data_IF_367768243875
#
_entry.id   IF_367768243875
#
_cell.length_a   1.000
_cell.length_b   1.000
_cell.length_c   1.000
_cell.angle_alpha   90.00
_cell.angle_beta   90.00
_cell.angle_gamma   90.00
#
_symmetry.space_group_name_H-M   'P 1'
#
loop_
_entity.id
_entity.type
_entity.pdbx_description
1 polymer ?
#
# COMPACT_ATOMS: atom_id res chain seq x y z
N UNK A 1 7.58 11.92 0.88
CA UNK A 1 6.97 11.26 -0.30
C UNK A 1 7.68 11.81 -2.04
N UNK A 2 8.27 12.69 -1.62
CA UNK A 2 8.68 13.36 -2.98
C UNK A 2 10.45 12.85 -3.93
N UNK A 3 10.99 12.50 -3.28
CA UNK A 3 12.29 12.02 -3.29
C UNK A 3 11.80 10.60 -4.64
N UNK A 4 10.92 9.95 -4.60
CA UNK A 4 10.97 8.97 -5.36
C UNK A 4 10.32 9.40 -6.78
N UNK A 5 9.98 10.41 -7.05
CA UNK A 5 9.36 10.87 -8.22
C UNK A 5 10.24 11.66 -8.85
N UNK A 6 11.91 12.13 -8.58
CA UNK A 6 12.49 12.44 -9.33
C UNK A 6 12.89 11.76 -10.80
N UNK A 7 13.85 12.80 -11.67
CA UNK A 7 13.62 11.79 -13.20
C UNK A 7 14.29 11.04 -12.89
N UNK A 8 15.88 10.93 -12.26
CA UNK A 8 16.67 9.67 -12.01
C UNK A 8 15.97 8.82 -11.88
N UNK A 9 14.90 8.55 -10.86
CA UNK A 9 14.67 6.84 -10.36
C UNK A 9 13.00 6.78 -11.21
N UNK A 10 13.27 7.17 -12.24
CA UNK A 10 11.81 6.67 -13.00
C UNK A 10 12.76 6.25 -14.50
N UNK A 11 12.99 5.35 -14.79
CA UNK A 11 14.07 4.60 -15.98
C UNK A 11 12.61 3.84 -17.19
N UNK A 12 12.78 3.08 -17.81
CA UNK A 12 12.69 2.48 -19.01
C UNK A 12 12.08 0.97 -18.21
N UNK A 13 13.61 0.70 -17.35
CA UNK A 13 13.60 -0.72 -16.64
C UNK A 13 13.65 -0.56 -15.49
N UNK A 14 13.51 1.00 -14.81
CA UNK A 14 13.22 0.46 -13.23
C UNK A 14 12.69 1.82 -12.65
N UNK A 15 11.94 1.37 -11.36
CA UNK A 15 11.10 2.74 -11.10
C UNK A 15 10.61 2.87 -9.42
N UNK A 16 11.26 3.81 -8.57
CA UNK A 16 11.03 3.99 -7.61
C UNK A 16 9.83 4.34 -7.78
N UNK A 17 9.16 3.74 -6.22
CA UNK A 17 7.71 4.12 -6.05
C UNK A 17 7.05 4.24 -4.89
N UNK A 18 7.10 5.15 -4.02
CA UNK A 18 6.69 5.28 -2.99
C UNK A 18 5.37 4.54 -2.32
N UNK A 19 5.51 3.65 -1.74
CA UNK A 19 3.74 3.13 -0.69
C UNK A 19 3.51 3.69 0.65
N UNK A 20 2.07 3.93 0.29
CA UNK A 20 1.71 4.94 1.43
C UNK A 20 0.77 4.44 2.30
N UNK A 21 0.49 2.65 2.21
CA UNK A 21 0.39 2.16 2.99
C UNK A 21 0.41 2.03 4.74
N UNK A 22 1.04 2.99 4.98
CA UNK A 22 1.85 2.77 6.63
C UNK A 22 1.57 4.42 6.92
N UNK A 23 1.36 5.38 5.92
CA UNK A 23 1.28 6.62 6.55
C UNK A 23 0.38 7.16 7.83
N UNK A 24 -1.14 6.35 7.76
CA UNK A 24 -2.46 7.07 8.02
C UNK A 24 -2.47 5.38 8.98
N UNK A 25 -1.78 5.18 9.84
CA UNK A 25 -1.63 3.37 10.08
C UNK A 25 -2.04 3.72 12.36
N UNK A 26 -3.18 3.22 12.49
CA UNK A 26 -3.80 3.53 13.58
C UNK A 26 -3.88 2.11 14.00
N UNK A 27 -3.32 1.60 15.19
CA UNK A 27 -3.43 0.51 15.64
C UNK A 27 -5.76 0.47 16.60
N UNK A 28 -6.15 -0.27 16.06
CA UNK A 28 -7.38 -1.07 16.58
C UNK A 28 -7.65 -0.85 18.08
N UNK A 29 -8.87 -0.68 19.02
CA UNK A 29 -9.14 -0.72 20.01
C UNK A 29 -9.19 -2.41 20.63
N UNK A 30 -8.94 -2.60 21.52
CA UNK A 30 -9.68 -3.61 22.09
C UNK A 30 -11.26 -3.14 22.80
N UNK A 31 -11.61 -4.16 23.29
CA UNK A 31 -13.08 -4.23 24.23
C UNK A 31 -12.65 -2.88 25.16
N UNK A 32 -12.14 -3.48 26.12
CA UNK A 32 -11.23 -2.43 26.53
C UNK A 32 -10.83 -0.86 26.67
N UNK A 33 -11.29 -0.19 25.48
CA UNK A 33 -10.58 0.80 24.63
C UNK A 33 -8.92 1.21 24.65
N UNK A 34 -8.32 0.24 25.38
CA UNK A 34 -7.02 0.78 24.92
C UNK A 34 -6.55 -0.03 23.97
N UNK A 35 -5.33 0.48 22.93
CA UNK A 35 -4.69 -0.40 22.17
C UNK A 35 -4.68 -1.68 22.04
N UNK A 36 -5.19 -2.51 21.07
CA UNK A 36 -4.61 -4.19 21.36
C UNK A 36 -3.46 -4.76 20.53
N UNK A 37 -3.01 -5.14 22.12
CA UNK A 37 -1.24 -5.85 22.13
C UNK A 37 -1.32 -6.78 21.47
N UNK A 38 -2.58 -7.35 20.76
CA UNK A 38 -2.51 -8.70 19.61
C UNK A 38 -1.71 -8.03 18.43
N UNK A 39 -1.86 -6.94 17.88
CA UNK A 39 -1.30 -5.95 16.91
C UNK A 39 0.48 -6.60 16.90
N UNK A 40 1.01 -6.88 18.41
CA UNK A 40 2.48 -6.77 18.78
C UNK A 40 3.08 -8.59 19.38
N UNK A 41 4.30 -8.39 18.92
CA UNK A 41 4.70 -9.23 19.40
C UNK A 41 4.67 -9.25 21.33
N UNK A 42 5.25 -10.17 21.88
CA UNK A 42 5.08 -10.30 23.42
C UNK A 42 6.30 -8.85 23.84
N UNK A 43 7.06 -8.57 23.15
CA UNK A 43 7.86 -7.52 23.83
C UNK A 43 7.11 -5.91 23.26
N UNK A 44 5.68 -5.95 23.01
CA UNK A 44 5.33 -4.76 22.65
C UNK A 44 5.19 -3.89 21.50
N UNK A 45 6.47 -4.00 20.44
CA UNK A 45 7.15 -3.46 20.18
C UNK A 45 6.78 -4.11 18.72
N UNK A 46 7.44 -5.08 18.43
CA UNK A 46 7.73 -5.56 17.07
C UNK A 46 6.07 -5.61 16.23
N UNK A 47 5.70 -5.45 15.25
CA UNK A 47 4.69 -6.27 15.23
C UNK A 47 4.46 -7.69 14.66
N UNK A 48 3.17 -8.28 15.38
CA UNK A 48 3.08 -9.14 14.89
C UNK A 48 2.65 -10.34 13.80
N UNK A 49 2.47 -11.28 13.73
CA UNK A 49 2.24 -12.10 12.33
C UNK A 49 0.59 -11.51 11.97
N UNK A 50 -0.32 -10.66 12.38
CA UNK A 50 -1.51 -10.28 12.24
C UNK A 50 -1.16 -9.32 11.55
N UNK A 51 -0.61 -8.10 12.34
CA UNK A 51 0.17 -6.76 11.90
C UNK A 51 1.01 -6.96 10.40
N UNK A 52 1.50 -8.01 10.40
CA UNK A 52 2.29 -7.98 9.24
C UNK A 52 1.29 -8.84 8.23
N UNK A 53 0.68 -9.05 8.27
CA UNK A 53 -0.48 -9.96 6.78
C UNK A 53 -1.20 -8.46 6.70
N UNK A 54 -1.33 -7.67 7.58
CA UNK A 54 -2.50 -6.75 7.23
C UNK A 54 -1.61 -5.71 6.51
N UNK A 55 -0.39 -5.33 6.41
CA UNK A 55 0.35 -4.29 5.94
C UNK A 55 0.46 -5.07 4.68
N UNK A 56 1.24 -6.31 4.71
CA UNK A 56 1.33 -7.18 3.24
C UNK A 56 0.15 -7.10 2.22
N UNK A 57 -1.37 -7.01 2.78
CA UNK A 57 -2.03 -7.10 1.56
C UNK A 57 -2.54 -5.83 1.53
N UNK A 58 -2.47 -5.03 2.35
CA UNK A 58 -2.40 -3.36 2.01
C UNK A 58 -1.20 -2.64 0.96
N UNK A 59 -0.04 -3.03 1.29
CA UNK A 59 1.04 -3.22 0.18
C UNK A 59 0.75 -3.74 -1.25
N UNK A 60 0.27 -4.85 -1.13
CA UNK A 60 -0.35 -5.55 -2.30
C UNK A 60 -1.39 -4.35 -3.32
N UNK A 61 -2.30 -3.99 -2.55
CA UNK A 61 -3.01 -3.23 -3.05
C UNK A 61 -2.72 -1.77 -3.29
N UNK A 62 -1.63 -1.23 -2.81
CA UNK A 62 -0.80 -0.35 -3.30
C UNK A 62 0.14 -0.36 -4.34
N UNK A 63 0.57 -1.54 -4.48
CA UNK A 63 1.02 -2.03 -5.76
C UNK A 63 0.23 -1.82 -7.07
N UNK A 64 -1.36 -1.94 -7.14
CA UNK A 64 -2.18 -2.04 -7.99
C UNK A 64 -2.82 -1.04 -7.94
N UNK A 65 -2.68 -0.26 -6.99
CA UNK A 65 -3.41 1.47 -7.30
C UNK A 65 -2.32 2.11 -7.89
N UNK A 66 -3.01 3.27 -8.82
CA UNK A 66 -2.79 4.58 -9.63
C UNK A 66 -1.62 4.93 -8.65
N UNK A 67 -0.39 5.13 -8.68
CA UNK A 67 0.30 6.57 -8.23
C UNK A 67 -0.34 8.37 -8.20
N UNK A 68 -0.75 8.31 -6.92
CA UNK A 68 -1.61 9.72 -6.55
C UNK A 68 -3.17 9.46 -5.54
N UNK A 69 -3.52 8.26 -5.83
CA UNK A 69 -4.73 7.81 -5.51
C UNK A 69 -4.43 6.17 -4.60
N UNK A 70 -3.06 5.91 -3.89
CA UNK A 70 -2.53 4.72 -3.09
C UNK A 70 -3.07 5.03 -1.61
N UNK A 71 -4.04 4.05 -1.17
CA UNK A 71 -4.67 3.90 0.13
C UNK A 71 -3.48 3.54 1.03
N UNK A 72 -3.60 4.86 2.00
CA UNK A 72 -2.81 4.99 3.43
C UNK A 72 -3.04 4.38 4.45
N UNK A 73 -3.82 3.55 4.33
CA UNK A 73 -3.99 2.83 5.84
C UNK A 73 -4.37 1.45 5.58
N UNK A 74 -4.82 0.49 6.53
CA UNK A 74 -5.00 -1.02 6.33
C UNK A 74 -6.49 -1.04 5.89
N UNK A 75 -7.13 -2.08 6.10
CA UNK A 75 -8.51 -2.67 6.35
C UNK A 75 -8.41 -3.97 7.14
N UNK A 76 -9.48 -4.64 7.23
CA UNK A 76 -9.75 -5.95 7.92
C UNK A 76 -8.65 -6.70 6.31
N UNK A 77 -8.11 -7.85 7.36
CA UNK A 77 -7.33 -9.03 6.57
C UNK A 77 -8.44 -9.59 5.00
N UNK A 78 -8.21 -9.50 4.04
CA UNK A 78 -8.71 -10.16 2.72
C UNK A 78 -10.27 -9.17 2.65
N UNK A 79 -10.39 -7.63 3.22
CA UNK A 79 -11.46 -7.02 2.87
C UNK A 79 -11.65 -6.64 1.36
N UNK A 80 -10.21 -5.97 1.01
CA UNK A 80 -9.61 -5.66 -0.41
C UNK A 80 -8.98 -6.37 -0.90
N UNK A 81 -8.83 -6.88 -1.29
CA UNK A 81 -7.66 -7.74 -2.41
C UNK A 81 -7.38 -7.49 -3.40
N UNK A 82 -6.92 -6.62 -4.32
CA UNK A 82 -6.80 -6.31 -5.60
C UNK A 82 -5.67 -7.04 -6.52
N UNK A 83 -6.41 -7.90 -8.25
CA UNK A 83 -6.02 -8.42 -9.16
C UNK A 83 -6.03 -7.93 -10.28
N UNK A 84 -5.30 -7.91 -10.78
CA UNK A 84 -4.71 -6.90 -11.90
C UNK A 84 -5.91 -7.08 -13.18
N UNK A 85 -6.50 -5.89 -13.96
CA UNK A 85 -6.82 -6.69 -15.35
C UNK A 85 -6.27 -6.60 -16.20
N UNK A 86 -7.09 -6.83 -17.68
CA UNK A 86 -6.61 -6.96 -18.54
C UNK A 86 -6.23 -4.78 -19.33
N UNK A 87 -7.16 -4.31 -18.50
CA UNK A 87 -6.93 -3.17 -18.87
C UNK A 87 -5.70 -2.31 -18.25
N UNK A 88 -4.89 -2.97 -16.74
CA UNK A 88 -4.37 -2.58 -15.92
C UNK A 88 -3.64 -4.09 -15.27
N UNK A 89 -2.66 -4.43 -16.27
CA UNK A 89 -2.23 -5.47 -15.70
C UNK A 89 -0.58 -5.33 -15.27
N UNK A 90 -0.40 -4.47 -14.76
CA UNK A 90 0.77 -4.16 -14.31
C UNK A 90 0.82 -3.72 -12.95
N UNK A 91 1.82 -3.98 -12.48
CA UNK A 91 1.82 -3.14 -11.12
C UNK A 91 2.17 -1.38 -11.60
N UNK A 92 1.42 -0.37 -10.55
CA UNK A 92 1.59 1.35 -10.85
C UNK A 92 2.72 1.63 -10.80
N UNK A 93 2.94 2.20 -11.71
CA UNK A 93 4.30 2.87 -11.67
C UNK A 93 3.94 4.86 -12.04
N UNK A 94 4.85 5.48 -12.11
CA UNK A 94 4.35 6.95 -12.83
C UNK A 94 3.70 6.87 -14.20
N UNK A 95 4.82 6.58 -15.05
CA UNK A 95 4.64 6.11 -16.33
C UNK A 95 3.09 5.84 -16.99
N UNK A 96 2.20 4.86 -15.77
CA UNK A 96 1.07 4.10 -16.06
C UNK A 96 -0.53 4.27 -15.26
N UNK A 97 0.11 4.96 -14.12
CA UNK A 97 -1.23 5.80 -13.42
C UNK A 97 -1.57 6.80 -13.89
N UNK A 98 -1.54 7.92 -14.91
CA UNK A 98 -2.35 8.61 -15.67
C UNK A 98 -3.67 7.87 -16.16
N UNK A 99 -4.43 8.65 -16.85
CA UNK A 99 -5.59 7.59 -17.18
C UNK A 99 -4.77 7.81 -18.22
N UNK A 100 -5.09 6.88 -19.04
CA UNK A 100 -4.65 6.87 -21.10
C UNK A 100 -5.50 7.98 -21.17
N UNK A 101 -5.19 8.97 -21.73
CA UNK A 101 -5.85 9.59 -22.94
C UNK A 101 -6.00 8.55 -24.47
N UNK A 102 -7.35 8.32 -24.40
CA UNK A 102 -8.12 7.18 -25.74
C UNK A 102 -7.69 8.57 -26.48
N UNK A 103 -6.12 7.54 -27.17
CA UNK A 103 -5.69 7.81 -28.53
C UNK A 103 -6.61 6.83 -29.69
N UNK A 104 -8.17 8.34 -30.13
CA UNK A 104 -8.69 8.02 -31.41
C UNK A 104 -7.55 8.43 -32.25
#
# INVERSE_FOLDING_TARGET
MEISIYPKFQRDDFAVITQAITLDLSIPLASDKYADTTYFTIDCFHYSQKTNARIANGLWNNLLEPVGVKTKSWQDLFERFLCPTPERPYLATLQNSSPREKEE
#
